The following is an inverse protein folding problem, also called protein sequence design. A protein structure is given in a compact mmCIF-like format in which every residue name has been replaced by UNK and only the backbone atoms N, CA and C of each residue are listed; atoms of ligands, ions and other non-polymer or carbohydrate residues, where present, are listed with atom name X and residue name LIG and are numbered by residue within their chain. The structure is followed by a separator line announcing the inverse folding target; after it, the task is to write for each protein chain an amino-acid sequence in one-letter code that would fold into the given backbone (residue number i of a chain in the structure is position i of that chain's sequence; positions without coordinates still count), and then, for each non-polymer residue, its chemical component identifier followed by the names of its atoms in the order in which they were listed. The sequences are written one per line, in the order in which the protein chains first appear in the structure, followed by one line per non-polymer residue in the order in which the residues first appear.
data_IF_933028375302
#
_entry.id   IF_933028375302
#
_cell.length_a   1.000
_cell.length_b   1.000
_cell.length_c   1.000
_cell.angle_alpha   90.00
_cell.angle_beta   90.00
_cell.angle_gamma   90.00
#
_symmetry.space_group_name_H-M   'P 1'
#
loop_
_entity.id
_entity.type
_entity.pdbx_description
1 polymer ?
#
# COMPACT_ATOMS: atom_id res chain seq x y z
N UNK A 1 24.29 -30.74 35.42
CA UNK A 1 24.76 -29.30 33.87
C UNK A 1 24.35 -30.04 33.00
N UNK A 2 23.46 -29.43 31.80
CA UNK A 2 23.11 -28.07 31.31
C UNK A 2 22.03 -27.92 31.04
N UNK A 3 21.06 -26.61 32.03
CA UNK A 3 19.56 -26.02 30.98
C UNK A 3 19.22 -25.98 30.06
N UNK A 4 18.46 -25.88 29.23
CA UNK A 4 17.49 -25.54 28.03
C UNK A 4 16.30 -26.08 27.68
N UNK A 5 15.08 -25.29 27.38
CA UNK A 5 15.10 -24.21 27.08
C UNK A 5 13.81 -23.63 27.67
N UNK A 6 13.93 -22.72 28.31
CA UNK A 6 12.14 -21.39 28.48
C UNK A 6 12.17 -20.48 27.19
N UNK A 7 10.92 -19.93 27.12
CA UNK A 7 10.66 -18.83 26.46
C UNK A 7 9.92 -18.57 25.33
N UNK A 8 8.48 -19.26 25.59
CA UNK A 8 7.91 -18.75 24.35
C UNK A 8 7.81 -16.94 24.85
N UNK A 9 8.24 -15.95 24.03
CA UNK A 9 8.59 -14.60 23.61
C UNK A 9 7.41 -14.42 22.52
N UNK A 10 6.52 -13.66 23.25
CA UNK A 10 5.88 -12.93 21.97
C UNK A 10 5.77 -12.28 20.44
N UNK A 11 5.92 -12.85 19.38
CA UNK A 11 6.21 -12.07 18.43
C UNK A 11 6.19 -10.95 17.93
N UNK A 12 4.90 -10.19 18.71
CA UNK A 12 4.65 -9.14 18.66
C UNK A 12 5.05 -7.91 19.00
N UNK A 13 6.23 -7.80 19.54
CA UNK A 13 6.77 -6.82 19.92
C UNK A 13 8.21 -6.77 19.37
N UNK A 14 8.95 -7.17 18.14
CA UNK A 14 10.09 -6.98 17.39
C UNK A 14 10.21 -6.00 16.17
N UNK A 15 9.04 -5.35 15.82
CA UNK A 15 8.88 -4.46 14.94
C UNK A 15 9.03 -2.77 15.11
N UNK A 16 9.53 -2.67 16.13
CA UNK A 16 9.17 -1.04 16.68
C UNK A 16 11.18 -1.35 17.26
N UNK A 17 12.16 -1.28 16.68
CA UNK A 17 13.59 -0.53 16.56
C UNK A 17 14.04 -0.69 15.58
N UNK A 18 15.13 0.00 14.80
CA UNK A 18 16.39 0.07 13.75
C UNK A 18 15.57 -0.55 12.44
N UNK A 19 15.15 0.08 11.20
CA UNK A 19 16.27 1.30 10.45
C UNK A 19 15.63 2.77 10.67
N UNK A 20 16.78 3.19 11.28
CA UNK A 20 16.68 4.42 10.47
C UNK A 20 18.11 4.43 9.77
N UNK A 21 17.71 3.97 8.77
CA UNK A 21 18.95 5.01 7.55
C UNK A 21 18.80 5.92 7.29
N UNK A 22 19.63 7.25 8.00
CA UNK A 22 20.07 8.38 7.70
C UNK A 22 20.40 8.19 6.03
N UNK A 23 18.93 8.05 4.63
CA UNK A 23 19.25 8.42 3.73
C UNK A 23 19.90 9.90 3.73
N UNK A 24 21.20 10.08 3.47
CA UNK A 24 21.73 11.64 3.22
C UNK A 24 20.78 11.91 2.03
N UNK A 25 20.01 12.78 2.79
CA UNK A 25 19.16 13.99 1.28
C UNK A 25 20.36 14.74 1.05
N UNK A 26 20.30 14.16 -0.31
CA UNK A 26 20.95 15.30 -1.42
C UNK A 26 20.24 16.28 -1.08
N UNK A 27 20.45 17.12 -0.59
CA UNK A 27 20.13 18.98 -0.92
C UNK A 27 19.89 19.08 -2.14
N UNK A 28 19.21 18.42 -3.12
CA UNK A 28 19.29 19.38 -4.08
C UNK A 28 19.04 20.88 -4.34
N UNK A 29 19.62 21.58 -4.97
CA UNK A 29 20.00 22.88 -4.56
C UNK A 29 18.33 23.65 -5.15
N UNK A 30 17.69 24.47 -4.27
CA UNK A 30 16.46 25.33 -4.70
C UNK A 30 16.91 25.89 -5.65
N UNK A 31 16.46 25.19 -6.85
CA UNK A 31 15.85 25.42 -7.98
C UNK A 31 15.00 24.55 -8.88
N UNK A 32 14.12 23.51 -8.40
CA UNK A 32 13.54 22.36 -9.03
C UNK A 32 12.61 22.62 -9.78
N UNK A 33 12.64 22.84 -10.93
CA UNK A 33 11.63 23.28 -12.19
C UNK A 33 11.48 21.30 -12.23
N UNK A 34 9.97 21.29 -11.61
CA UNK A 34 9.43 20.17 -11.96
C UNK A 34 9.25 19.93 -13.58
N UNK A 35 9.91 18.83 -13.54
CA UNK A 35 9.54 17.95 -15.41
C UNK A 35 8.15 18.30 -16.00
N UNK A 36 7.95 19.01 -17.28
CA UNK A 36 6.66 19.50 -17.84
C UNK A 36 5.94 18.34 -17.53
N UNK A 37 6.63 16.98 -17.88
CA UNK A 37 5.57 15.74 -18.06
C UNK A 37 5.20 15.29 -16.90
N UNK A 38 5.69 15.32 -15.84
CA UNK A 38 5.40 15.66 -13.81
C UNK A 38 4.41 16.06 -13.73
N UNK A 39 4.55 17.81 -14.40
CA UNK A 39 3.36 18.64 -13.88
C UNK A 39 2.25 18.41 -15.12
N UNK A 40 2.41 18.33 -16.38
CA UNK A 40 1.00 17.42 -17.18
C UNK A 40 0.18 16.29 -16.09
N UNK A 41 1.26 15.05 -15.54
CA UNK A 41 0.85 14.11 -14.98
C UNK A 41 -0.26 14.49 -13.22
N UNK A 42 0.81 15.17 -12.87
CA UNK A 42 0.17 15.84 -11.34
C UNK A 42 -1.27 16.44 -11.45
N UNK A 43 -1.11 17.31 -12.95
CA UNK A 43 -2.59 17.93 -12.95
C UNK A 43 -3.78 17.00 -13.43
N UNK A 44 -3.13 15.64 -14.07
CA UNK A 44 -4.80 15.01 -14.45
C UNK A 44 -4.92 14.08 -12.82
N UNK A 45 -3.93 13.60 -12.30
CA UNK A 45 -4.09 13.10 -11.01
C UNK A 45 -4.57 13.87 -9.99
N UNK A 46 -4.78 15.09 -9.94
CA UNK A 46 -4.97 16.10 -9.55
C UNK A 46 -4.55 16.03 -7.91
N UNK A 47 -3.14 16.30 -7.88
CA UNK A 47 -2.49 16.46 -6.86
C UNK A 47 -1.06 17.43 -6.81
N UNK A 48 -0.54 18.40 -5.91
CA UNK A 48 0.69 18.83 -6.19
C UNK A 48 2.00 18.17 -6.70
N UNK A 49 2.52 18.55 -7.95
CA UNK A 49 3.37 18.54 -8.80
C UNK A 49 4.74 17.76 -7.55
N UNK A 50 4.81 18.56 -6.71
CA UNK A 50 5.69 19.01 -5.97
C UNK A 50 6.03 17.50 -4.89
N UNK A 51 4.79 16.72 -4.72
CA UNK A 51 4.35 15.73 -3.82
C UNK A 51 4.80 14.64 -4.86
N UNK A 52 4.21 14.83 -5.86
CA UNK A 52 4.33 13.71 -7.20
C UNK A 52 6.13 13.05 -7.24
N UNK A 53 6.51 14.51 -7.99
CA UNK A 53 7.91 14.39 -7.68
C UNK A 53 8.68 14.33 -6.78
N UNK A 54 8.38 14.38 -5.01
CA UNK A 54 8.54 13.16 -4.06
C UNK A 54 8.74 11.95 -4.13
N UNK A 55 7.05 11.47 -4.49
CA UNK A 55 7.40 10.02 -4.17
C UNK A 55 8.11 9.31 -5.80
N UNK A 56 8.14 10.00 -6.84
CA UNK A 56 8.94 9.42 -8.06
C UNK A 56 10.70 9.05 -7.47
N UNK A 57 11.11 10.32 -7.24
CA UNK A 57 12.24 10.61 -7.15
C UNK A 57 12.50 9.39 -5.38
N UNK A 58 12.09 8.85 -4.52
CA UNK A 58 11.90 8.34 -3.40
C UNK A 58 11.76 6.63 -4.08
N UNK A 59 11.38 6.57 -5.24
CA UNK A 59 11.14 5.38 -5.93
C UNK A 59 11.87 5.29 -7.20
N UNK A 60 12.53 5.97 -7.64
CA UNK A 60 13.09 6.38 -8.95
C UNK A 60 13.48 4.71 -9.89
N UNK A 61 13.97 4.37 -9.14
CA UNK A 61 14.42 2.97 -9.42
C UNK A 61 13.13 2.11 -10.18
N UNK A 62 12.12 2.11 -9.18
CA UNK A 62 10.89 1.26 -9.70
C UNK A 62 9.86 1.93 -10.28
N UNK A 63 9.81 3.65 -10.19
CA UNK A 63 8.80 4.15 -10.67
C UNK A 63 8.89 4.02 -12.29
N UNK A 64 10.14 4.37 -13.14
CA UNK A 64 10.72 4.19 -14.18
C UNK A 64 10.27 3.12 -15.16
N UNK A 65 9.79 2.14 -14.80
CA UNK A 65 9.31 1.04 -15.47
C UNK A 65 7.49 0.98 -15.64
N UNK A 66 6.86 1.91 -15.01
CA UNK A 66 5.57 2.45 -15.25
C UNK A 66 5.45 3.07 -16.09
N UNK A 67 4.68 3.18 -16.75
CA UNK A 67 3.76 4.01 -17.71
C UNK A 67 3.33 5.13 -16.81
N UNK A 68 2.79 6.00 -17.44
CA UNK A 68 1.50 7.43 -16.66
C UNK A 68 0.19 6.67 -17.03
N UNK A 69 -0.21 5.86 -17.92
CA UNK A 69 -1.46 5.23 -18.18
C UNK A 69 -1.84 4.28 -17.03
N UNK A 70 -0.62 3.59 -15.88
CA UNK A 70 -1.14 2.87 -14.58
C UNK A 70 -1.44 3.78 -13.76
N UNK A 71 -0.37 4.98 -13.52
CA UNK A 71 -1.14 5.61 -12.29
C UNK A 71 -2.86 6.45 -12.35
N UNK A 72 -2.87 6.86 -14.22
CA UNK A 72 -4.45 7.15 -14.13
C UNK A 72 -5.31 5.92 -14.20
N UNK A 73 -4.96 4.74 -14.37
CA UNK A 73 -5.76 3.89 -14.19
C UNK A 73 -6.43 3.23 -12.41
N UNK A 74 -4.83 3.58 -12.05
CA UNK A 74 -5.58 3.07 -10.65
C UNK A 74 -5.86 4.25 -9.79
N UNK A 75 -5.46 5.21 -10.18
CA UNK A 75 -6.32 6.45 -9.61
C UNK A 75 -7.69 6.86 -9.95
N UNK A 76 -8.28 6.56 -11.39
CA UNK A 76 -9.69 6.69 -11.50
C UNK A 76 -10.36 5.39 -11.06
N UNK A 77 -9.96 4.15 -10.58
CA UNK A 77 -10.49 3.03 -10.29
C UNK A 77 -10.60 3.67 -9.02
N UNK A 78 -9.86 3.64 -8.00
CA UNK A 78 -9.55 3.69 -6.57
C UNK A 78 -10.37 4.84 -6.21
N UNK A 79 -10.62 6.22 -6.85
CA UNK A 79 -11.10 7.06 -6.31
C UNK A 79 -13.24 6.85 -6.26
N UNK A 80 -13.09 6.02 -7.04
CA UNK A 80 -14.37 5.50 -7.42
C UNK A 80 -15.32 4.43 -5.94
N UNK A 81 -14.18 4.55 -4.75
CA UNK A 81 -13.88 3.78 -3.66
C UNK A 81 -13.89 4.70 -2.37
N UNK A 82 -13.51 6.11 -2.55
CA UNK A 82 -13.83 7.22 -2.15
C UNK A 82 -12.31 7.73 -1.75
N UNK A 83 -11.10 6.65 -2.36
CA UNK A 83 -9.94 7.25 -2.02
C UNK A 83 -9.56 8.63 -2.47
N UNK A 84 -8.96 9.11 -1.86
CA UNK A 84 -7.88 10.95 -1.53
C UNK A 84 -7.25 10.64 -2.83
N UNK A 85 -6.86 11.63 -3.93
CA UNK A 85 -5.68 11.69 -4.69
C UNK A 85 -4.31 12.07 -3.43
N UNK A 86 -4.31 12.11 -2.56
CA UNK A 86 -3.57 12.37 -1.14
C UNK A 86 -3.30 10.65 -0.66
N UNK A 87 -4.02 10.39 -0.24
CA UNK A 87 -3.79 9.14 0.13
C UNK A 87 -3.57 7.82 -0.91
N UNK A 88 -3.87 7.98 -2.13
CA UNK A 88 -3.08 7.06 -3.14
C UNK A 88 -1.89 7.36 -3.58
N UNK A 89 -1.27 8.71 -2.86
CA UNK A 89 -0.14 9.26 -3.16
C UNK A 89 0.84 8.43 -1.93
N UNK A 90 0.49 8.42 -1.16
CA UNK A 90 1.00 7.89 0.45
C UNK A 90 0.91 5.97 0.13
N UNK A 91 -0.02 6.07 -0.52
CA UNK A 91 0.06 4.15 -0.94
C UNK A 91 0.83 3.76 -1.70
N UNK A 92 1.27 4.77 -2.75
CA UNK A 92 2.35 4.42 -3.75
C UNK A 92 3.77 4.43 -3.05
N UNK A 93 3.97 5.68 -2.13
CA UNK A 93 5.05 5.99 -1.24
C UNK A 93 5.40 4.91 -0.47
N UNK A 94 4.40 3.81 -0.29
CA UNK A 94 4.64 2.80 0.89
C UNK A 94 4.85 2.03 0.22
N UNK A 95 3.97 1.59 -0.75
CA UNK A 95 4.29 0.31 -2.06
C UNK A 95 4.14 0.38 -3.40
N UNK A 96 5.17 1.16 -3.85
CA UNK A 96 5.28 1.24 -5.28
C UNK A 96 4.71 -0.02 -6.11
N UNK A 97 4.46 -1.19 -6.12
CA UNK A 97 4.66 -2.28 -6.67
C UNK A 97 2.88 -2.71 -6.97
N UNK A 98 2.49 -1.77 -6.47
CA UNK A 98 0.76 -1.42 -6.56
C UNK A 98 0.30 -1.18 -8.29
N UNK A 99 1.31 -0.06 -8.94
CA UNK A 99 1.14 0.02 -9.98
C UNK A 99 1.19 -0.62 -11.36
N UNK A 100 1.89 -2.01 -10.97
CA UNK A 100 1.95 -3.02 -11.49
C UNK A 100 0.12 -3.97 -11.99
N UNK A 101 -0.15 -3.77 -11.32
CA UNK A 101 -1.81 -4.09 -11.31
C UNK A 101 -2.55 -3.56 -12.31
N UNK A 102 -3.15 -5.02 -13.02
CA UNK A 102 -4.01 -3.63 -13.84
C UNK A 102 -6.17 -3.89 -13.24
N UNK A 103 -6.72 -2.99 -14.21
CA UNK A 103 -7.87 -2.91 -13.71
C UNK A 103 -8.76 -4.21 -13.70
N UNK A 104 -8.36 -5.11 -14.10
CA UNK A 104 -8.98 -6.88 -13.87
C UNK A 104 -8.74 -7.61 -12.78
N UNK A 105 -7.16 -6.91 -12.06
CA UNK A 105 -7.43 -7.65 -11.02
C UNK A 105 -7.38 -6.41 -9.55
N UNK A 106 -7.41 -5.67 -10.28
CA UNK A 106 -8.08 -4.43 -9.00
C UNK A 106 -9.41 -4.65 -8.61
N UNK A 107 -10.36 -5.04 -9.80
CA UNK A 107 -11.72 -5.63 -9.48
C UNK A 107 -12.09 -6.68 -9.34
N UNK A 108 -10.80 -7.64 -9.26
CA UNK A 108 -11.57 -8.84 -8.57
C UNK A 108 -10.96 -8.34 -7.23
N UNK A 109 -10.12 -8.19 -7.10
CA UNK A 109 -9.70 -7.78 -5.60
C UNK A 109 -10.35 -6.88 -4.82
N UNK A 110 -11.19 -5.66 -5.41
CA UNK A 110 -11.87 -4.70 -4.62
C UNK A 110 -13.47 -5.49 -4.21
N UNK A 111 -13.86 -6.97 -5.49
CA UNK A 111 -14.88 -7.58 -4.99
C UNK A 111 -14.65 -8.93 -4.31
N UNK A 112 -13.41 -8.90 -4.05
CA UNK A 112 -13.34 -10.09 -2.97
C UNK A 112 -13.55 -9.53 -1.83
N UNK A 113 -12.82 -8.21 -1.65
CA UNK A 113 -12.62 -7.53 -0.13
C UNK A 113 -13.86 -7.17 0.05
N UNK A 114 -14.64 -6.30 -0.80
CA UNK A 114 -16.26 -5.72 -0.19
C UNK A 114 -16.85 -7.01 0.24
N UNK A 115 -16.68 -8.27 -0.31
CA UNK A 115 -17.65 -8.98 0.14
C UNK A 115 -18.13 -9.80 1.30
N UNK A 116 -16.47 -9.26 1.98
CA UNK A 116 -16.62 -9.78 3.61
C UNK A 116 -17.60 -9.19 4.45
N UNK A 117 -18.03 -8.04 4.27
CA UNK A 117 -18.89 -7.37 4.51
C UNK A 117 -18.49 -6.15 5.92
N UNK A 118 -16.91 -6.34 5.74
CA UNK A 118 -16.25 -5.09 6.19
C UNK A 118 -17.04 -3.97 5.59
N UNK A 119 -17.24 -2.76 6.88
CA UNK A 119 -17.59 -1.45 6.83
C UNK A 119 -16.44 -0.89 5.83
N UNK A 120 -17.44 -0.33 4.77
CA UNK A 120 -16.43 0.31 3.55
C UNK A 120 -15.29 1.36 4.21
N UNK A 121 -15.70 1.90 5.21
CA UNK A 121 -14.47 2.59 5.88
C UNK A 121 -13.17 2.23 6.50
N UNK A 122 -13.43 0.99 6.84
CA UNK A 122 -12.55 0.10 7.57
C UNK A 122 -11.76 -0.45 6.53
N UNK A 123 -12.09 -0.96 5.50
CA UNK A 123 -11.85 -1.13 4.43
C UNK A 123 -10.61 -0.54 3.60
N UNK A 124 -11.19 1.07 3.71
CA UNK A 124 -9.96 1.56 2.94
C UNK A 124 -8.87 2.02 4.10
N UNK A 125 -9.32 2.04 5.59
CA UNK A 125 -8.19 1.81 6.10
C UNK A 125 -7.08 1.33 6.17
N UNK A 126 -7.66 0.01 5.33
CA UNK A 126 -7.17 -1.87 5.74
C UNK A 126 -5.77 -1.38 4.36
N UNK A 127 -6.54 -1.16 3.50
CA UNK A 127 -6.08 -0.75 2.18
C UNK A 127 -5.02 0.43 2.10
N UNK A 128 -5.28 1.43 3.18
CA UNK A 128 -4.28 2.56 2.63
C UNK A 128 -3.00 2.17 3.67
N UNK A 129 -3.09 1.66 5.08
CA UNK A 129 -2.32 1.33 5.67
C UNK A 129 -1.85 0.05 5.31
N UNK A 130 -1.82 -0.52 4.28
CA UNK A 130 -1.14 -2.10 3.42
C UNK A 130 -1.78 -2.18 1.87
N UNK A 131 -0.94 -1.31 1.56
CA UNK A 131 -1.18 -0.77 0.12
C UNK A 131 -0.95 -2.50 -1.23
N UNK A 132 -0.30 -3.49 -0.34
CA UNK A 132 -0.04 -4.74 -1.01
C UNK A 132 -0.95 -6.09 -0.67
N UNK A 133 -2.31 -5.36 -0.12
CA UNK A 133 -3.68 -6.15 -0.40
C UNK A 133 -4.18 -6.29 -1.53
N UNK A 134 -3.97 -4.84 -2.20
CA UNK A 134 -4.24 -4.99 -3.93
C UNK A 134 -3.64 -5.75 -4.68
N UNK A 135 -2.33 -6.45 -4.04
CA UNK A 135 -1.88 -7.20 -4.83
C UNK A 135 -2.43 -8.74 -4.69
N UNK A 136 -2.92 -8.48 -3.98
CA UNK A 136 -3.12 -10.81 -3.39
C UNK A 136 -4.48 -10.98 -4.70
N UNK A 137 -4.19 -12.22 -4.82
CA UNK A 137 -5.44 -13.25 -6.08
C UNK A 137 -6.24 -13.08 -5.08
N UNK A 138 -7.42 -13.71 -5.75
CA UNK A 138 -8.54 -14.16 -4.74
C UNK A 138 -8.28 -15.12 -4.23
N UNK A 139 -7.85 -16.24 -4.53
CA UNK A 139 -7.31 -17.32 -3.47
C UNK A 139 -6.46 -16.95 -2.39
N UNK A 140 -5.79 -16.16 -2.78
CA UNK A 140 -4.66 -15.57 -1.36
C UNK A 140 -5.62 -14.62 -0.67
N UNK A 141 -6.23 -13.89 -1.02
CA UNK A 141 -7.72 -13.11 -0.17
C UNK A 141 -8.21 -14.06 0.85
N UNK A 142 -8.85 -14.87 0.49
CA UNK A 142 -9.76 -16.40 0.58
C UNK A 142 -9.07 -17.18 1.94
N UNK A 143 -7.92 -17.62 1.36
CA UNK A 143 -7.10 -18.33 2.44
C UNK A 143 -6.58 -17.35 3.37
N UNK A 144 -6.47 -16.22 3.74
CA UNK A 144 -5.56 -15.52 4.64
C UNK A 144 -6.70 -15.17 5.36
N UNK A 145 -7.99 -15.00 4.54
CA UNK A 145 -9.50 -14.35 5.48
C UNK A 145 -9.82 -15.60 6.70
N UNK A 146 -10.20 -16.74 5.78
CA UNK A 146 -11.06 -18.04 6.08
C UNK A 146 -9.59 -18.18 7.64
N UNK A 147 -8.17 -17.87 7.57
CA UNK A 147 -7.70 -18.20 8.54
C UNK A 147 -7.62 -17.13 9.56
N UNK A 148 -7.77 -15.87 9.43
CA UNK A 148 -8.45 -15.20 9.94
C UNK A 148 -9.94 -15.29 10.84
N UNK A 149 -10.74 -15.31 10.04
CA UNK A 149 -12.39 -16.02 10.61
C UNK A 149 -12.39 -17.46 11.05
N UNK A 150 -11.02 -18.31 11.31
CA UNK A 150 -10.95 -19.49 12.23
C UNK A 150 -10.32 -19.15 13.49
N UNK A 151 -9.61 -17.84 12.94
CA UNK A 151 -9.17 -17.48 14.86
C UNK A 151 -10.22 -17.46 15.37
N UNK A 152 -10.61 -16.53 14.91
CA UNK A 152 -11.84 -15.47 15.47
C UNK A 152 -12.97 -16.80 15.80
N UNK A 153 -13.09 -18.01 15.01
CA UNK A 153 -14.35 -18.95 15.88
C UNK A 153 -13.68 -19.83 16.60
N UNK A 154 -12.17 -20.07 16.85
CA UNK A 154 -11.37 -20.62 17.66
C UNK A 154 -11.50 -19.81 19.35
N UNK A 155 -11.31 -18.78 19.12
CA UNK A 155 -11.55 -17.64 20.44
C UNK A 155 -12.50 -17.29 20.56
N UNK A 156 -14.16 -17.89 19.99
CA UNK A 156 -15.39 -17.71 20.38
C UNK A 156 -15.83 -18.63 20.76
N UNK A 157 -15.14 -19.93 20.38
CA UNK A 157 -15.36 -21.31 21.46
C UNK A 157 -14.60 -21.68 22.80
N UNK A 158 -13.62 -20.70 22.83
CA UNK A 158 -12.84 -21.26 24.04
C UNK A 158 -13.34 -20.56 25.38
N UNK A 159 -14.87 -20.25 25.53
CA UNK A 159 -15.73 -19.65 27.00
C UNK A 159 -16.21 -21.21 27.46
#
# INVERSE_FOLDING_TARGET
MLLMRTFRTCYLCHCSKMITSKNMSVAVNDLNVVPEHLCNLAKQLNVKSTMLSKVINNHQEKLKFYTESRWLVLFEYLTQYDFKTSELLEMIDSNPDILSINRQHLQRCMIAWTNFRFEDKKLRQLIILQPSCLLLDDKLILSRILNFCHMLVINKIGY
#
